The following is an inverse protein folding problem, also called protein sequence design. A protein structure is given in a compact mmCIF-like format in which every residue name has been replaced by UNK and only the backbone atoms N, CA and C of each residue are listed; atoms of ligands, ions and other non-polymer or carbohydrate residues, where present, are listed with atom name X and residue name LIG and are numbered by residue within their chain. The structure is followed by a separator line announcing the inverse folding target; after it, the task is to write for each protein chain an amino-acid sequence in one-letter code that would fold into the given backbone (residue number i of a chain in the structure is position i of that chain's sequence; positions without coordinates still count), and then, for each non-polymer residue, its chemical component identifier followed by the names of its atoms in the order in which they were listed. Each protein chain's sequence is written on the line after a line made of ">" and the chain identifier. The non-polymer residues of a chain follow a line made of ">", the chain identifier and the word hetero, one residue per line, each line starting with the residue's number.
data_IF_464362944262
#
_entry.id   IF_464362944262
#
_cell.length_a   1.000
_cell.length_b   1.000
_cell.length_c   1.000
_cell.angle_alpha   90.00
_cell.angle_beta   90.00
_cell.angle_gamma   90.00
#
_symmetry.space_group_name_H-M   'P 1'
#
loop_
_entity.id
_entity.type
_entity.pdbx_description
1 polymer ?
#
# COMPACT_ATOMS: atom_id res chain seq x y z
N UNK A 1 25.93 -6.53 18.88
CA UNK A 1 26.07 -6.04 18.13
C UNK A 1 24.51 -5.24 17.79
N UNK A 2 24.67 -3.45 18.09
CA UNK A 2 23.57 -3.32 17.68
C UNK A 2 22.87 -3.35 16.28
N UNK A 3 21.44 -3.54 16.27
CA UNK A 3 20.61 -3.41 15.15
C UNK A 3 20.98 -2.17 14.43
N UNK A 4 20.97 -1.05 15.01
CA UNK A 4 21.15 0.37 14.84
C UNK A 4 22.40 0.42 13.35
N UNK A 5 23.73 -0.01 13.42
CA UNK A 5 24.36 0.05 12.32
C UNK A 5 24.29 -1.42 11.05
N UNK A 6 22.91 -2.01 11.17
CA UNK A 6 22.67 -3.06 10.14
C UNK A 6 22.29 -2.37 8.85
N UNK A 7 22.77 -2.47 7.59
CA UNK A 7 22.89 -1.98 5.82
C UNK A 7 21.25 -2.74 5.88
N UNK A 8 20.70 -3.46 6.88
CA UNK A 8 19.52 -4.62 6.26
C UNK A 8 18.33 -3.31 6.36
N UNK A 9 17.60 -3.00 4.88
CA UNK A 9 16.19 -2.10 5.09
C UNK A 9 14.75 -2.73 5.52
N UNK A 10 14.75 -2.02 6.27
CA UNK A 10 13.25 -2.22 7.19
C UNK A 10 12.31 -2.77 6.75
N UNK A 11 12.02 -3.13 5.27
CA UNK A 11 11.09 -3.53 4.48
C UNK A 11 11.75 -3.59 2.85
N UNK A 12 11.47 -4.65 2.40
CA UNK A 12 12.55 -5.06 0.98
C UNK A 12 11.18 -5.46 0.29
N UNK A 13 10.58 -4.81 -0.49
CA UNK A 13 9.05 -4.71 -1.28
C UNK A 13 9.71 -5.41 -2.73
N UNK A 14 11.36 -5.91 -2.76
CA UNK A 14 11.12 -7.11 -4.16
C UNK A 14 11.87 -8.82 -3.58
N UNK A 15 11.92 -8.54 -2.47
CA UNK A 15 12.24 -10.12 -1.78
C UNK A 15 10.97 -10.86 -1.85
N UNK A 16 9.97 -10.42 -2.34
CA UNK A 16 8.85 -11.17 -1.73
C UNK A 16 7.70 -11.29 -3.40
N UNK A 17 7.92 -11.78 -4.25
CA UNK A 17 6.86 -11.69 -5.98
C UNK A 17 6.20 -12.44 -5.63
N UNK A 18 5.38 -13.14 -4.47
CA UNK A 18 4.24 -13.73 -4.97
C UNK A 18 2.86 -13.10 -5.09
N UNK A 19 2.44 -13.48 -6.00
CA UNK A 19 0.72 -13.03 -6.11
C UNK A 19 0.21 -12.34 -4.69
N UNK A 20 -0.56 -11.25 -4.97
CA UNK A 20 -1.41 -10.88 -3.36
C UNK A 20 -2.37 -12.07 -3.80
N UNK A 21 -3.28 -12.26 -2.52
CA UNK A 21 -3.93 -13.52 -1.87
C UNK A 21 -5.03 -13.04 -1.62
N UNK A 22 -5.41 -11.51 -1.31
CA UNK A 22 -6.99 -11.12 -0.86
C UNK A 22 -6.53 -9.37 -1.53
N UNK A 23 -7.53 -8.73 -1.98
CA UNK A 23 -7.50 -7.64 -1.98
C UNK A 23 -9.10 -6.85 -1.61
N UNK A 24 -8.78 -5.76 -0.38
CA UNK A 24 -9.59 -5.09 0.16
C UNK A 24 -10.04 -3.68 -0.53
N UNK A 25 -11.24 -3.38 -0.91
CA UNK A 25 -11.57 -1.74 -0.89
C UNK A 25 -11.83 -1.31 0.28
N UNK A 26 -10.70 0.01 0.54
CA UNK A 26 -11.14 0.80 1.75
C UNK A 26 -11.06 2.56 0.95
N UNK A 27 -11.04 3.30 1.35
CA UNK A 27 -11.09 5.07 1.56
C UNK A 27 -9.31 5.33 1.97
N UNK A 28 -8.62 6.30 0.81
CA UNK A 28 -7.79 6.66 1.63
C UNK A 28 -8.08 7.99 2.00
N UNK A 29 -6.89 7.94 3.32
CA UNK A 29 -6.90 9.19 4.52
C UNK A 29 -5.99 9.91 4.31
N UNK A 30 -5.28 9.91 3.36
CA UNK A 30 -3.87 11.24 3.54
C UNK A 30 -4.45 12.26 2.55
N UNK A 31 -5.59 12.78 2.18
CA UNK A 31 -5.95 13.87 2.01
C UNK A 31 -7.16 14.34 2.20
N UNK A 32 -8.19 15.10 1.62
CA UNK A 32 -9.47 15.81 1.52
C UNK A 32 -10.28 15.12 0.62
N UNK A 33 -9.49 14.46 -0.37
CA UNK A 33 -10.48 13.77 -1.67
C UNK A 33 -11.07 12.50 -0.98
N UNK A 34 -10.09 12.21 0.33
CA UNK A 34 -10.98 10.37 0.25
C UNK A 34 -10.77 9.47 -0.65
N UNK A 35 -9.87 9.14 -1.76
CA UNK A 35 -10.83 8.47 -2.69
C UNK A 35 -10.29 7.25 -2.90
N UNK A 36 -11.02 6.20 -3.30
CA UNK A 36 -11.30 4.56 -3.23
C UNK A 36 -10.26 4.16 -4.10
N UNK A 37 -9.63 2.84 -2.70
CA UNK A 37 -8.75 2.35 -3.47
C UNK A 37 -8.78 0.91 -2.76
N UNK A 38 -8.08 0.30 -3.66
CA UNK A 38 -7.60 -1.38 -2.88
C UNK A 38 -6.39 -1.48 -2.67
N UNK A 39 -6.49 -2.60 -1.46
CA UNK A 39 -5.36 -2.92 -0.91
C UNK A 39 -5.49 -4.09 -0.96
N UNK A 40 -3.93 -4.59 -1.68
CA UNK A 40 -3.85 -5.94 -2.10
C UNK A 40 -2.91 -6.14 -1.30
N UNK A 41 -3.37 -7.68 -0.65
CA UNK A 41 -3.06 -7.70 0.97
C UNK A 41 -2.22 -9.63 0.61
N UNK A 42 -0.82 -10.33 0.83
CA UNK A 42 -0.45 -11.22 1.09
C UNK A 42 -0.13 -11.24 2.04
N UNK A 43 -0.71 -12.72 2.69
CA UNK A 43 -0.73 -13.67 4.12
C UNK A 43 -0.97 -12.19 5.32
N UNK A 44 -1.63 -11.59 5.39
CA UNK A 44 -2.26 -10.17 5.97
C UNK A 44 -1.01 -8.87 5.93
N UNK A 45 -0.50 -9.31 5.17
CA UNK A 45 0.54 -8.07 4.74
C UNK A 45 0.55 -7.21 3.76
N UNK A 46 0.32 -5.85 3.98
CA UNK A 46 -0.01 -5.04 2.50
C UNK A 46 1.38 -4.88 2.03
N UNK A 47 1.18 -5.55 0.80
CA UNK A 47 2.40 -5.78 -0.22
C UNK A 47 1.74 -4.50 -1.32
N UNK A 48 0.36 -3.83 -2.13
CA UNK A 48 0.15 -3.21 -2.94
C UNK A 48 -0.82 -1.94 -2.83
N UNK A 49 -0.96 -1.16 -3.43
CA UNK A 49 -1.93 -0.08 -3.52
C UNK A 49 -2.18 0.35 -4.97
N UNK A 50 -3.67 0.00 -5.36
CA UNK A 50 -4.18 0.81 -6.69
C UNK A 50 -5.46 1.77 -6.28
N UNK A 51 -6.02 2.58 -7.23
CA UNK A 51 -7.38 3.06 -7.08
C UNK A 51 -8.48 1.99 -7.61
N UNK A 52 -9.74 2.30 -7.03
CA UNK A 52 -11.05 1.42 -7.14
C UNK A 52 -11.86 2.26 -8.25
N UNK A 53 -11.72 1.39 -9.54
CA UNK A 53 -12.61 1.56 -10.51
C UNK A 53 -13.83 1.99 -10.50
N UNK A 54 -14.65 1.21 -9.31
CA UNK A 54 -15.50 1.07 -9.34
C UNK A 54 -16.27 2.31 -8.34
N UNK A 55 -15.07 2.87 -7.52
CA UNK A 55 -15.55 4.06 -6.67
C UNK A 55 -15.56 5.44 -7.62
N UNK A 56 -17.11 6.42 -6.87
CA UNK A 56 -17.77 7.03 -7.75
C UNK A 56 -16.93 8.40 -7.87
N UNK A 57 -15.69 9.04 -7.20
CA UNK A 57 -15.03 10.26 -7.33
C UNK A 57 -14.09 10.12 -8.07
N UNK A 58 -13.23 8.61 -8.04
CA UNK A 58 -11.99 8.82 -8.61
C UNK A 58 -11.56 7.76 -9.79
N UNK A 59 -12.70 6.92 -9.96
CA UNK A 59 -12.56 6.08 -11.18
C UNK A 59 -11.53 5.21 -11.10
N UNK A 60 -10.91 4.83 -10.29
CA UNK A 60 -9.39 3.79 -10.29
C UNK A 60 -7.90 4.84 -9.95
N UNK A 61 -8.27 6.18 -10.56
CA UNK A 61 -7.06 7.04 -10.31
C UNK A 61 -6.66 7.31 -8.85
N UNK A 62 -5.39 7.50 -9.16
CA UNK A 62 -5.02 8.24 -7.34
C UNK A 62 -3.61 8.66 -7.64
N UNK A 63 -3.23 9.61 -6.61
CA UNK A 63 -2.23 10.36 -6.46
C UNK A 63 -0.91 9.55 -5.95
N UNK A 64 0.32 10.21 -6.23
CA UNK A 64 1.16 9.51 -5.76
C UNK A 64 1.61 9.61 -4.19
N UNK A 65 0.53 10.39 -3.16
CA UNK A 65 0.24 10.40 -1.82
C UNK A 65 -0.48 9.08 -1.23
N UNK A 66 -1.74 8.41 -2.21
CA UNK A 66 -2.48 7.65 -2.13
C UNK A 66 -1.49 6.35 -2.61
N UNK A 67 -1.18 6.14 -3.48
CA UNK A 67 0.22 4.86 -3.29
C UNK A 67 1.57 5.28 -2.98
N UNK A 68 1.94 5.53 -2.14
CA UNK A 68 2.62 6.09 -0.99
C UNK A 68 2.18 5.49 0.35
N UNK A 69 1.06 5.22 0.20
CA UNK A 69 0.01 5.11 1.51
C UNK A 69 0.91 3.54 2.28
N UNK A 70 1.10 2.67 1.13
CA UNK A 70 1.93 1.51 1.94
C UNK A 70 3.40 1.95 2.89
N UNK A 71 4.10 2.84 2.75
CA UNK A 71 4.69 2.61 3.91
C UNK A 71 4.58 3.07 5.24
N UNK A 72 5.06 1.69 5.93
CA UNK A 72 4.93 1.29 7.64
C UNK A 72 5.88 2.34 7.86
N UNK A 73 5.59 2.78 9.16
CA UNK A 73 6.71 3.60 9.94
C UNK A 73 6.51 2.42 11.20
N UNK A 74 8.05 2.03 11.08
CA UNK A 74 8.35 1.82 12.20
C UNK A 74 9.40 2.21 13.60
#
# INVERSE_FOLDING_TARGET
>A
MFKFLSSEPLHDPVQDTKPATEIKTTTCYMCACRCGIRAHLRDGELVYIDGNPNHPLNQGVICAKGASGIMKQK
#
